data_IF_419244870866
#
_entry.id   IF_419244870866
#
_cell.length_a   1.000
_cell.length_b   1.000
_cell.length_c   1.000
_cell.angle_alpha   90.00
_cell.angle_beta   90.00
_cell.angle_gamma   90.00
#
_symmetry.space_group_name_H-M   'P 1'
#
loop_
_entity.id
_entity.type
_entity.pdbx_description
1 polymer ?
#
# COMPACT_ATOMS: atom_id res chain seq x y z
N UNK A 1 -1.12 -68.13 -28.88
CA UNK A 1 -1.97 -67.12 -28.90
C UNK A 1 -0.78 -65.60 -28.97
N UNK A 2 -0.55 -65.46 -29.79
CA UNK A 2 0.20 -63.80 -29.30
C UNK A 2 -0.61 -62.15 -29.36
N UNK A 3 -0.69 -62.12 -27.84
CA UNK A 3 -1.45 -61.32 -27.66
C UNK A 3 -0.86 -59.84 -28.08
N UNK A 4 -1.75 -58.57 -28.89
CA UNK A 4 -1.67 -57.57 -29.78
C UNK A 4 -1.43 -56.55 -28.50
N UNK A 5 -0.26 -55.82 -28.13
CA UNK A 5 -0.64 -54.54 -27.14
C UNK A 5 -0.67 -53.53 -28.16
N UNK A 6 -2.08 -52.86 -28.08
CA UNK A 6 -2.90 -51.60 -28.48
C UNK A 6 -2.16 -50.51 -27.19
N UNK A 7 -0.63 -50.05 -27.58
CA UNK A 7 -0.61 -48.85 -26.84
C UNK A 7 -1.37 -47.59 -27.55
N UNK A 8 -2.06 -46.70 -26.94
CA UNK A 8 -2.80 -46.01 -27.27
C UNK A 8 -2.21 -44.70 -26.35
N UNK A 9 -1.26 -43.64 -27.24
CA UNK A 9 -1.05 -42.87 -27.03
C UNK A 9 -1.91 -41.77 -27.23
N UNK A 10 -2.35 -41.30 -26.20
CA UNK A 10 -3.45 -39.75 -25.54
C UNK A 10 -2.25 -38.56 -25.70
N UNK A 11 -2.59 -37.97 -27.14
CA UNK A 11 -1.64 -36.37 -27.44
C UNK A 11 -2.95 -35.54 -26.32
N UNK A 12 -1.79 -35.50 -25.55
CA UNK A 12 -2.70 -34.20 -24.53
C UNK A 12 -2.13 -33.34 -25.34
N UNK A 13 -2.77 -32.27 -26.29
CA UNK A 13 -2.84 -31.31 -26.95
C UNK A 13 -3.87 -30.20 -26.09
N UNK A 14 -3.29 -29.55 -25.05
CA UNK A 14 -3.39 -28.58 -24.39
C UNK A 14 -3.63 -27.38 -25.44
N UNK A 15 -4.73 -27.33 -25.49
CA UNK A 15 -4.74 -25.69 -26.41
C UNK A 15 -4.65 -25.08 -25.19
N UNK A 16 -3.41 -24.00 -25.61
CA UNK A 16 -3.45 -22.95 -24.71
C UNK A 16 -4.33 -21.86 -25.13
N UNK A 17 -5.46 -21.69 -24.58
CA UNK A 17 -6.31 -20.58 -25.11
C UNK A 17 -5.56 -19.69 -24.49
N UNK A 18 -4.63 -18.50 -25.12
CA UNK A 18 -4.31 -17.42 -24.93
C UNK A 18 -5.98 -16.47 -24.42
N UNK A 19 -5.76 -15.36 -24.13
CA UNK A 19 -6.73 -14.75 -23.80
C UNK A 19 -7.65 -14.08 -25.65
N UNK A 20 -8.74 -14.27 -25.39
CA UNK A 20 -9.63 -14.33 -26.54
C UNK A 20 -9.97 -12.74 -26.17
N UNK A 21 -10.00 -12.19 -27.46
CA UNK A 21 -10.73 -10.72 -27.01
C UNK A 21 -10.04 -9.57 -25.86
N UNK A 22 -8.77 -9.37 -26.04
CA UNK A 22 -8.06 -8.62 -25.04
C UNK A 22 -8.87 -6.93 -25.42
N UNK A 23 -8.95 -6.43 -24.32
CA UNK A 23 -9.80 -4.81 -24.56
C UNK A 23 -8.34 -3.88 -25.73
N UNK A 24 -7.68 -4.55 -25.31
CA UNK A 24 -6.19 -3.92 -25.83
C UNK A 24 -5.73 -4.52 -27.11
N UNK A 25 -6.51 -5.48 -27.71
CA UNK A 25 -6.46 -5.48 -28.79
C UNK A 25 -6.57 -4.91 -30.36
N UNK A 26 -7.24 -3.65 -29.87
CA UNK A 26 -7.83 -2.77 -30.82
C UNK A 26 -7.41 -0.82 -29.94
N UNK A 27 -7.74 -0.14 -31.23
CA UNK A 27 -7.68 1.38 -30.22
C UNK A 27 -6.09 2.02 -30.26
N UNK A 28 -6.25 3.22 -29.54
CA UNK A 28 -4.98 3.49 -29.32
C UNK A 28 -4.81 3.67 -27.61
N UNK A 29 -3.88 3.06 -26.88
CA UNK A 29 -3.65 3.02 -25.52
C UNK A 29 -2.11 3.67 -24.90
N UNK A 30 -2.45 4.77 -23.93
CA UNK A 30 -1.40 5.09 -23.14
C UNK A 30 -1.33 4.54 -21.76
N UNK A 31 -0.24 3.68 -21.77
CA UNK A 31 0.20 3.11 -20.30
C UNK A 31 0.92 3.79 -19.88
N UNK A 32 0.50 4.32 -18.61
CA UNK A 32 0.61 5.32 -17.06
C UNK A 32 0.79 4.63 -16.02
N UNK A 33 1.75 4.96 -15.12
CA UNK A 33 1.93 4.30 -13.85
C UNK A 33 1.34 5.50 -12.72
N UNK A 34 1.27 4.99 -11.86
CA UNK A 34 1.13 5.53 -10.21
C UNK A 34 1.58 4.89 -9.16
N UNK A 35 2.79 5.57 -8.18
CA UNK A 35 3.63 5.56 -7.54
C UNK A 35 2.75 4.78 -5.96
N UNK A 36 2.03 5.95 -5.99
CA UNK A 36 1.02 5.37 -4.59
C UNK A 36 -0.71 5.63 -4.84
N UNK A 37 -1.11 5.92 -3.37
CA UNK A 37 -2.84 5.35 -3.57
C UNK A 37 -2.89 7.14 -3.54
N UNK A 38 -4.16 7.27 -4.35
CA UNK A 38 -4.87 8.65 -4.07
C UNK A 38 -5.57 9.55 -5.40
N UNK A 39 -6.37 10.37 -5.58
CA UNK A 39 -6.88 11.16 -6.55
C UNK A 39 -5.56 12.15 -7.84
N UNK A 40 -5.97 11.49 -8.80
CA UNK A 40 -4.82 11.74 -9.78
C UNK A 40 -5.58 12.29 -10.77
N UNK A 41 -5.34 14.10 -11.40
CA UNK A 41 -5.48 14.68 -12.46
C UNK A 41 -4.76 14.28 -13.76
N UNK A 42 -5.35 14.38 -14.97
CA UNK A 42 -5.60 14.54 -16.19
C UNK A 42 -5.71 15.40 -16.54
N UNK A 43 -4.84 16.89 -16.31
CA UNK A 43 -5.53 17.91 -17.72
C UNK A 43 -5.38 17.96 -19.08
N UNK A 44 -6.18 18.69 -19.94
CA UNK A 44 -5.70 18.94 -21.37
C UNK A 44 -4.10 18.21 -21.28
N UNK A 45 -3.32 19.20 -20.83
CA UNK A 45 -1.67 19.69 -21.23
C UNK A 45 -1.52 18.32 -20.71
N UNK A 46 -1.74 17.63 -19.64
CA UNK A 46 -0.91 15.80 -20.00
C UNK A 46 -1.48 15.48 -21.02
N UNK A 47 -2.78 14.86 -20.65
CA UNK A 47 -3.50 14.54 -21.78
C UNK A 47 -2.79 14.58 -23.37
N UNK A 48 -2.15 15.86 -23.43
CA UNK A 48 -1.41 16.35 -24.76
C UNK A 48 -0.32 15.46 -24.72
N UNK A 49 0.69 15.50 -24.12
CA UNK A 49 2.08 14.97 -23.34
C UNK A 49 1.89 13.48 -23.11
N UNK A 50 0.31 13.05 -23.28
CA UNK A 50 0.80 11.79 -23.36
C UNK A 50 0.89 11.20 -24.50
N UNK A 51 0.49 12.24 -25.91
CA UNK A 51 0.28 11.99 -26.93
C UNK A 51 -1.19 11.18 -27.82
N UNK A 52 -2.23 11.71 -27.19
CA UNK A 52 -3.57 11.96 -26.94
C UNK A 52 -3.66 13.17 -27.96
N UNK A 53 -4.72 13.37 -28.38
CA UNK A 53 -5.24 14.74 -29.39
C UNK A 53 -6.57 15.18 -28.41
N UNK A 54 -6.47 16.17 -27.36
CA UNK A 54 -7.42 16.91 -26.82
C UNK A 54 -8.40 17.31 -27.94
N UNK A 55 -7.98 18.10 -28.85
CA UNK A 55 -9.14 19.00 -29.88
C UNK A 55 -9.71 18.25 -30.83
N UNK A 56 -9.42 16.86 -30.55
CA UNK A 56 -10.34 15.67 -31.71
C UNK A 56 -10.87 14.61 -30.61
N UNK A 57 -10.75 14.87 -29.35
CA UNK A 57 -11.23 13.62 -28.01
C UNK A 57 -12.71 14.31 -27.88
N UNK A 58 -13.87 13.58 -27.89
CA UNK A 58 -14.95 14.25 -26.60
C UNK A 58 -14.67 13.74 -25.38
N UNK A 59 -14.74 14.72 -24.15
CA UNK A 59 -14.03 14.03 -22.71
C UNK A 59 -14.99 12.57 -22.43
N UNK A 60 -16.43 12.63 -22.56
CA UNK A 60 -17.24 11.59 -22.47
C UNK A 60 -16.89 10.53 -23.06
N UNK A 61 -15.91 10.45 -24.32
CA UNK A 61 -15.41 8.73 -24.10
C UNK A 61 -14.07 8.39 -23.89
N UNK A 62 -13.14 9.55 -23.01
CA UNK A 62 -11.90 8.92 -22.11
C UNK A 62 -12.58 7.97 -21.14
N UNK A 63 -11.15 7.19 -21.29
CA UNK A 63 -11.79 5.98 -20.58
C UNK A 63 -10.60 5.33 -19.74
N UNK A 64 -10.03 5.11 -18.65
CA UNK A 64 -8.99 4.48 -17.61
C UNK A 64 -9.28 3.36 -17.80
N UNK A 65 -8.46 2.48 -17.96
CA UNK A 65 -8.17 1.00 -17.52
C UNK A 65 -7.20 0.33 -16.90
N UNK A 66 -7.59 -0.60 -15.74
CA UNK A 66 -6.12 -1.32 -14.61
C UNK A 66 -6.81 -2.42 -14.69
N UNK A 67 -5.30 -3.21 -14.29
CA UNK A 67 -4.92 -4.53 -14.25
C UNK A 67 -5.53 -5.04 -12.15
N UNK A 68 -4.82 -6.00 -12.16
CA UNK A 68 -5.16 -6.35 -10.59
C UNK A 68 -4.31 -5.19 -9.59
N UNK A 69 -4.75 -4.66 -8.41
CA UNK A 69 -4.24 -3.89 -7.78
C UNK A 69 -3.63 -5.15 -6.70
N UNK A 70 -2.44 -4.64 -5.58
CA UNK A 70 -1.53 -5.30 -4.86
C UNK A 70 -0.46 -6.17 -5.93
N UNK A 71 0.50 -7.31 -4.51
CA UNK A 71 0.94 -8.40 -5.25
C UNK A 71 0.42 -9.56 -6.08
N UNK A 72 0.45 -9.74 -7.00
CA UNK A 72 0.01 -11.05 -7.44
C UNK A 72 0.00 -12.46 -6.37
N UNK A 73 -0.98 -13.08 -6.83
CA UNK A 73 -1.10 -14.42 -5.62
C UNK A 73 -0.39 -15.27 -6.33
N UNK A 74 1.03 -15.73 -5.34
CA UNK A 74 1.86 -16.89 -5.38
C UNK A 74 1.28 -18.47 -5.35
N UNK A 75 -0.35 -18.66 -5.17
CA UNK A 75 -0.53 -19.80 -5.44
C UNK A 75 -1.21 -19.83 -6.89
N UNK A 76 -0.84 -20.79 -7.85
CA UNK A 76 -1.15 -21.17 -8.99
C UNK A 76 -2.64 -21.20 -9.51
N UNK A 77 -3.44 -21.79 -8.16
CA UNK A 77 -4.92 -21.67 -8.40
C UNK A 77 -5.53 -20.26 -8.03
N UNK A 78 -5.16 -19.33 -7.67
CA UNK A 78 -5.92 -18.36 -7.31
C UNK A 78 -5.92 -17.62 -8.28
N UNK A 79 -7.73 -16.80 -8.29
CA UNK A 79 -8.01 -16.45 -9.70
C UNK A 79 -7.08 -15.49 -10.60
N UNK A 80 -7.34 -15.46 -11.38
CA UNK A 80 -6.89 -14.37 -11.78
C UNK A 80 -7.87 -13.51 -13.29
N UNK A 81 -7.98 -12.00 -12.75
CA UNK A 81 -8.55 -11.41 -13.84
C UNK A 81 -8.10 -12.03 -15.38
N UNK A 82 -8.81 -12.22 -16.24
CA UNK A 82 -8.18 -12.51 -17.45
C UNK A 82 -7.98 -10.82 -18.47
N UNK A 83 -8.65 -10.17 -18.05
CA UNK A 83 -8.28 -8.37 -18.58
C UNK A 83 -8.16 -7.09 -17.66
N UNK A 84 -8.10 -6.00 -18.11
CA UNK A 84 -8.26 -4.73 -17.82
C UNK A 84 -9.68 -4.32 -17.44
N UNK A 85 -9.76 -3.64 -16.85
CA UNK A 85 -10.94 -3.60 -15.89
C UNK A 85 -10.81 -1.46 -16.12
N UNK A 86 -12.08 -1.08 -16.54
CA UNK A 86 -12.46 0.28 -16.71
C UNK A 86 -12.59 1.01 -15.04
N UNK A 87 -11.89 1.84 -15.09
CA UNK A 87 -11.54 2.48 -13.49
C UNK A 87 -12.80 3.56 -13.58
N UNK A 88 -13.69 4.17 -12.92
CA UNK A 88 -14.85 4.89 -13.23
C UNK A 88 -13.48 6.64 -12.65
N UNK A 89 -14.44 7.76 -13.62
CA UNK A 89 -13.59 8.43 -13.72
C UNK A 89 -14.58 9.93 -13.02
N UNK A 90 -14.13 10.79 -12.58
CA UNK A 90 -14.81 11.91 -12.54
C UNK A 90 -14.12 13.12 -13.56
N UNK A 91 -15.30 13.08 -14.36
CA UNK A 91 -14.66 14.31 -15.59
C UNK A 91 -15.45 16.07 -15.88
N UNK A 92 -14.77 16.72 -15.47
CA UNK A 92 -14.93 18.31 -15.37
C UNK A 92 -14.66 19.20 -16.71
N UNK A 93 -16.19 19.58 -17.33
CA UNK A 93 -16.20 20.31 -18.54
C UNK A 93 -16.33 19.84 -19.35
N UNK A 94 -16.98 18.12 -19.38
CA UNK A 94 -17.59 17.26 -20.65
C UNK A 94 -18.58 18.42 -21.15
N UNK A 95 -19.63 18.60 -20.87
CA UNK A 95 -21.03 19.53 -21.10
C UNK A 95 -20.78 19.23 -22.88
N UNK A 96 -20.04 19.80 -23.26
CA UNK A 96 -20.83 20.48 -24.91
C UNK A 96 -19.29 19.52 -25.72
N UNK A 97 -18.80 18.87 -24.97
CA UNK A 97 -18.20 17.82 -25.77
C UNK A 97 -17.04 17.95 -26.21
N UNK A 98 -16.38 18.90 -26.26
CA UNK A 98 -15.14 19.47 -26.27
C UNK A 98 -13.73 19.15 -25.23
N UNK A 99 -12.89 18.73 -25.40
CA UNK A 99 -11.86 18.55 -24.04
C UNK A 99 -11.16 19.93 -24.63
N UNK A 100 -11.09 20.94 -23.80
CA UNK A 100 -10.79 22.72 -23.79
C UNK A 100 -9.47 22.50 -22.88
N UNK A 101 -8.92 23.39 -22.60
CA UNK A 101 -7.90 23.47 -21.26
C UNK A 101 -8.37 23.58 -20.15
N UNK A 102 -9.59 24.27 -19.82
CA UNK A 102 -10.26 24.14 -18.85
C UNK A 102 -10.68 23.00 -18.04
N UNK A 103 -11.08 21.42 -18.59
CA UNK A 103 -11.14 20.62 -18.65
C UNK A 103 -10.42 19.43 -17.99
N UNK A 104 -10.47 18.70 -17.27
CA UNK A 104 -9.60 17.52 -16.63
C UNK A 104 -10.65 15.97 -16.31
N UNK A 105 -9.69 14.98 -16.22
CA UNK A 105 -10.37 13.95 -15.28
C UNK A 105 -9.51 13.78 -13.99
N UNK A 106 -10.28 13.06 -13.16
CA UNK A 106 -9.63 12.70 -11.99
C UNK A 106 -9.90 10.97 -11.71
N UNK A 107 -9.01 10.53 -11.34
CA UNK A 107 -9.46 9.31 -11.08
C UNK A 107 -8.74 8.92 -9.33
N UNK A 108 -9.16 7.62 -8.93
CA UNK A 108 -8.70 7.00 -7.88
C UNK A 108 -7.54 6.16 -8.19
N UNK A 109 -6.02 6.50 -8.37
CA UNK A 109 -5.16 5.20 -8.52
C UNK A 109 -4.40 5.13 -7.36
N UNK A 110 -4.56 3.60 -7.40
CA UNK A 110 -4.07 2.53 -6.04
C UNK A 110 -2.84 2.12 -6.70
N UNK A 111 -1.35 2.39 -5.38
CA UNK A 111 0.03 2.17 -6.05
C UNK A 111 0.21 0.24 -6.26
N UNK A 112 1.53 -0.05 -5.90
CA UNK A 112 1.74 -1.25 -6.10
C UNK A 112 0.96 -2.26 -4.81
N UNK A 113 1.65 -1.30 -3.19
CA UNK A 113 1.38 -1.67 -2.33
C UNK A 113 -0.07 -1.60 -2.00
N UNK A 114 -0.39 -2.60 -1.17
CA UNK A 114 -1.79 -3.04 -0.85
C UNK A 114 -1.75 -2.20 0.95
N UNK A 115 -3.07 -1.77 1.46
CA UNK A 115 -3.20 -1.47 2.79
C UNK A 115 -4.40 -1.59 2.83
N UNK A 116 -5.48 -2.00 3.94
CA UNK A 116 -6.84 -1.60 4.13
C UNK A 116 -6.50 -1.94 5.85
N UNK A 117 -7.88 -1.13 6.25
CA UNK A 117 -8.36 -1.26 7.89
C UNK A 117 -9.44 -2.56 7.69
N UNK A 118 -8.83 -3.55 9.04
CA UNK A 118 -9.49 -4.71 8.60
C UNK A 118 -10.34 -4.48 10.12
N UNK A 119 -11.47 -3.70 10.18
CA UNK A 119 -12.65 -3.46 10.89
C UNK A 119 -12.84 -4.31 12.02
N UNK A 120 -13.11 -5.87 11.51
CA UNK A 120 -13.20 -7.07 12.54
C UNK A 120 -12.12 -6.72 13.53
N UNK A 121 -10.95 -6.70 12.90
CA UNK A 121 -9.21 -6.72 14.39
C UNK A 121 -9.32 -5.26 14.33
N UNK A 122 -9.80 -4.06 13.97
CA UNK A 122 -9.55 -2.55 14.24
C UNK A 122 -7.83 -2.24 13.76
N UNK A 123 -7.54 -3.15 12.70
CA UNK A 123 -5.55 -3.13 12.29
C UNK A 123 -5.74 -2.58 11.20
N UNK A 124 -4.95 -1.60 10.85
CA UNK A 124 -4.55 -1.62 9.30
C UNK A 124 -3.02 -2.90 8.74
N UNK A 125 -3.46 -3.45 8.29
CA UNK A 125 -2.95 -4.52 6.89
C UNK A 125 -2.08 -3.84 5.92
N UNK A 126 -0.90 -4.36 5.90
CA UNK A 126 0.03 -3.49 4.90
C UNK A 126 0.46 -5.00 4.41
N UNK A 127 0.81 -4.51 2.50
CA UNK A 127 1.66 -5.75 2.03
C UNK A 127 2.39 -5.13 0.76
N UNK A 128 3.78 -5.11 1.52
CA UNK A 128 4.69 -3.81 0.51
C UNK A 128 4.95 -5.35 -0.59
N UNK A 129 4.79 -4.35 -1.76
CA UNK A 129 4.86 -5.44 -2.96
C UNK A 129 6.42 -6.05 -3.95
N UNK A 130 6.74 -6.81 -3.62
CA UNK A 130 8.23 -7.59 -3.81
C UNK A 130 8.96 -7.33 -5.18
N UNK A 131 7.73 -7.13 -6.20
CA UNK A 131 8.39 -7.65 -7.76
C UNK A 131 7.81 -6.03 -8.20
N UNK A 132 7.34 -4.43 -7.13
CA UNK A 132 7.44 -3.43 -8.68
C UNK A 132 7.37 -2.32 -7.41
N UNK A 133 7.24 -1.25 -7.67
CA UNK A 133 7.32 0.47 -7.46
C UNK A 133 6.33 0.79 -7.77
N UNK A 134 5.72 0.70 -8.81
CA UNK A 134 4.48 1.23 -9.78
C UNK A 134 3.35 0.28 -9.99
N UNK A 135 2.09 0.62 -9.88
CA UNK A 135 0.67 0.07 -10.60
C UNK A 135 0.22 0.93 -12.14
N UNK A 136 -0.04 -0.18 -12.88
CA UNK A 136 -0.50 1.24 -14.22
C UNK A 136 -1.48 0.62 -14.51
N UNK A 137 -2.28 1.92 -15.22
CA UNK A 137 -3.44 2.51 -15.47
C UNK A 137 -2.91 2.85 -17.29
N UNK A 138 -3.83 2.30 -18.02
CA UNK A 138 -3.95 2.47 -19.70
C UNK A 138 -5.16 3.36 -19.83
N UNK A 139 -4.71 4.47 -20.52
CA UNK A 139 -5.59 5.45 -21.16
C UNK A 139 -6.05 5.25 -22.58
N UNK A 140 -7.59 5.09 -22.60
CA UNK A 140 -8.05 5.22 -24.07
C UNK A 140 -9.43 6.34 -24.37
N UNK A 141 -9.36 6.54 -25.70
CA UNK A 141 -10.41 6.98 -26.31
C UNK A 141 -11.42 6.04 -26.66
N UNK A 142 -12.64 5.26 -26.21
CA UNK A 142 -13.18 4.28 -26.45
C UNK A 142 -14.40 4.76 -27.79
N UNK A 143 -15.04 3.84 -28.24
CA UNK A 143 -16.27 3.77 -29.28
C UNK A 143 -17.85 4.33 -28.72
N UNK A 144 -17.79 4.29 -27.32
CA UNK A 144 -19.06 4.86 -26.22
C UNK A 144 -18.43 5.54 -25.14
N UNK A 145 -19.21 5.97 -24.43
CA UNK A 145 -18.77 6.65 -23.29
C UNK A 145 -18.65 6.19 -22.33
N UNK A 146 -17.10 6.44 -21.58
CA UNK A 146 -16.15 5.59 -20.32
C UNK A 146 -17.04 5.77 -18.83
N UNK A 147 -16.63 5.15 -17.90
CA UNK A 147 -17.50 5.00 -16.67
C UNK A 147 -17.09 5.86 -15.99
N UNK A 148 -17.87 6.23 -15.49
CA UNK A 148 -17.99 7.63 -14.48
C UNK A 148 -18.64 7.80 -12.85
N UNK A 149 -17.89 8.23 -12.00
CA UNK A 149 -18.16 7.78 -10.77
C UNK A 149 -19.72 8.00 -10.98
N UNK A 150 -20.27 7.08 -9.56
CA UNK A 150 -21.86 7.73 -9.59
C UNK A 150 -22.11 8.36 -8.60
N UNK A 151 -23.06 9.89 -8.35
CA UNK A 151 -23.46 10.58 -7.56
C UNK A 151 -24.35 9.75 -6.91
N UNK A 152 -23.91 9.85 -4.99
CA UNK A 152 -25.00 8.70 -3.87
C UNK A 152 -25.53 10.61 -3.39
N UNK A 153 -26.79 10.32 -3.30
CA UNK A 153 -27.27 11.87 -2.47
C UNK A 153 -26.95 11.19 -0.90
N UNK A 154 -26.93 11.85 -0.06
CA UNK A 154 -26.48 12.08 1.66
C UNK A 154 -28.03 11.74 2.34
N UNK A 155 -27.82 10.85 3.32
CA UNK A 155 -29.21 9.85 4.11
C UNK A 155 -29.61 11.37 4.59
N UNK A 156 -30.55 11.56 4.64
CA UNK A 156 -31.96 12.04 5.47
C UNK A 156 -32.08 12.07 7.04
N UNK A 157 -31.70 13.28 8.16
CA UNK A 157 -31.76 13.02 9.62
C UNK A 157 -30.56 13.16 10.17
N UNK A 158 -30.22 12.86 11.58
CA UNK A 158 -29.48 12.86 12.26
C UNK A 158 -28.60 12.05 12.62
N UNK A 159 -27.30 11.89 12.31
CA UNK A 159 -26.56 11.10 12.54
C UNK A 159 -25.46 11.54 13.71
N UNK A 160 -24.78 10.23 14.24
CA UNK A 160 -23.68 10.39 14.84
C UNK A 160 -22.50 11.47 14.07
N UNK A 161 -21.86 12.45 14.35
CA UNK A 161 -20.72 13.42 13.81
C UNK A 161 -19.97 12.86 13.98
N UNK A 162 -18.83 12.37 13.45
CA UNK A 162 -17.61 12.35 12.51
C UNK A 162 -16.50 13.06 12.17
N UNK A 163 -15.59 13.71 12.86
CA UNK A 163 -14.45 14.69 12.78
C UNK A 163 -13.37 14.08 13.04
N UNK A 164 -13.03 12.98 13.02
CA UNK A 164 -11.79 12.20 13.05
C UNK A 164 -11.88 10.97 12.69
N UNK A 165 -10.60 10.37 12.25
CA UNK A 165 -10.47 9.03 11.20
C UNK A 165 -9.19 8.14 11.28
N UNK A 166 -9.13 7.01 11.66
CA UNK A 166 -8.18 6.44 11.61
C UNK A 166 -7.28 6.08 10.56
N UNK A 167 -6.09 6.38 11.23
CA UNK A 167 -5.06 6.44 9.93
C UNK A 167 -3.95 5.81 9.88
N UNK A 168 -3.19 5.53 8.99
CA UNK A 168 -1.60 5.23 9.27
C UNK A 168 -0.52 5.24 8.99
N UNK A 169 0.99 5.20 9.01
CA UNK A 169 1.94 5.36 8.22
C UNK A 169 3.01 4.21 8.36
N UNK A 170 3.86 3.70 7.31
CA UNK A 170 4.69 2.79 7.32
C UNK A 170 6.30 3.25 7.01
N UNK A 171 7.25 2.50 7.05
CA UNK A 171 8.21 2.73 6.62
C UNK A 171 9.50 1.09 6.63
N UNK A 172 9.96 1.45 4.94
CA UNK A 172 9.94 0.03 4.86
C UNK A 172 11.18 0.20 3.56
N UNK A 173 11.93 -0.57 3.58
CA UNK A 173 13.55 0.25 2.65
C UNK A 173 14.13 -0.80 1.32
N UNK A 174 13.62 -2.13 2.35
CA UNK A 174 14.54 -3.68 1.23
C UNK A 174 15.57 -3.99 0.87
N UNK A 175 16.48 -2.87 2.16
CA UNK A 175 18.09 -2.82 1.29
C UNK A 175 18.85 -4.55 1.51
N UNK A 176 18.49 -5.01 2.07
CA UNK A 176 19.36 -6.10 2.65
C UNK A 176 18.35 -7.53 2.35
N UNK A 177 19.34 -8.61 1.77
CA UNK A 177 18.36 -9.94 1.76
C UNK A 177 19.88 -10.58 2.18
N UNK A 178 19.81 -11.33 3.31
CA UNK A 178 20.89 -12.00 4.00
C UNK A 178 20.88 -13.20 3.56
N UNK A 179 20.47 -14.06 2.86
CA UNK A 179 20.67 -15.35 1.94
C UNK A 179 21.02 -15.01 0.27
N UNK A 180 21.02 -13.44 0.39
CA UNK A 180 20.96 -13.71 -1.13
C UNK A 180 19.71 -14.42 -2.10
N UNK A 181 19.12 -15.04 -1.59
CA UNK A 181 18.10 -15.51 -1.56
C UNK A 181 16.40 -15.47 -1.08
N UNK A 182 15.22 -16.60 -1.30
CA UNK A 182 14.05 -15.73 -1.02
C UNK A 182 13.51 -14.45 -1.24
N UNK A 183 12.55 -13.88 -0.10
CA UNK A 183 11.81 -13.07 -0.19
C UNK A 183 12.18 -11.93 1.04
N UNK A 184 13.16 -12.53 1.69
CA UNK A 184 12.83 -11.22 3.13
C UNK A 184 13.69 -10.37 2.96
N UNK A 185 13.27 -9.40 2.70
CA UNK A 185 14.48 -8.50 2.33
C UNK A 185 14.26 -6.96 3.94
N UNK A 186 14.97 -6.75 4.33
CA UNK A 186 15.63 -6.18 5.21
C UNK A 186 16.08 -4.48 5.16
N UNK A 187 15.54 -3.78 5.61
CA UNK A 187 15.62 -1.92 5.84
C UNK A 187 17.27 -1.99 6.56
N UNK A 188 17.24 -0.90 7.31
CA UNK A 188 18.37 -0.84 8.03
C UNK A 188 19.30 -1.82 8.67
N UNK A 189 20.82 -1.62 8.12
CA UNK A 189 21.61 -2.48 9.04
C UNK A 189 22.30 -2.17 10.09
N UNK A 190 21.90 -2.82 12.00
CA UNK A 190 22.78 -2.22 12.62
C UNK A 190 24.08 -3.04 13.19
N UNK A 191 24.98 -2.64 12.60
CA UNK A 191 26.75 -3.24 12.23
C UNK A 191 26.89 -2.55 13.31
N UNK A 192 28.14 -1.45 12.48
CA UNK A 192 29.26 -0.81 13.13
C UNK A 192 28.32 0.85 13.25
N UNK A 193 27.25 0.78 12.69
CA UNK A 193 26.39 2.00 13.54
C UNK A 193 24.83 0.93 13.86
N UNK A 194 24.88 1.55 15.30
CA UNK A 194 23.61 0.71 16.04
C UNK A 194 22.67 1.75 16.35
N UNK A 195 22.56 2.69 15.62
CA UNK A 195 21.65 3.47 16.15
C UNK A 195 20.83 4.32 14.59
N UNK A 196 19.31 4.33 14.27
CA UNK A 196 19.14 5.46 13.51
C UNK A 196 17.58 5.87 13.60
N UNK A 197 17.34 7.04 13.66
CA UNK A 197 16.29 7.83 13.62
C UNK A 197 15.24 7.65 12.78
N UNK A 198 14.09 7.00 12.08
CA UNK A 198 13.30 7.24 11.34
C UNK A 198 12.35 8.31 11.51
N UNK A 199 12.26 9.93 10.85
CA UNK A 199 11.34 10.58 10.70
C UNK A 199 10.08 10.18 9.93
N UNK A 200 8.74 10.61 10.73
CA UNK A 200 7.55 10.64 10.09
C UNK A 200 7.07 11.81 9.55
N UNK A 201 6.34 12.68 8.80
CA UNK A 201 5.80 13.81 9.32
C UNK A 201 4.14 12.87 9.19
N UNK A 202 3.47 13.11 10.31
CA UNK A 202 1.82 12.76 10.47
C UNK A 202 1.23 14.17 11.57
N UNK A 203 0.66 15.10 10.70
CA UNK A 203 -0.07 16.38 11.42
C UNK A 203 -1.51 15.80 11.71
N UNK A 204 -1.70 16.71 12.68
CA UNK A 204 -3.04 16.47 13.38
C UNK A 204 -4.00 15.59 14.03
N UNK A 205 -2.92 15.17 14.95
CA UNK A 205 -3.09 13.89 15.84
C UNK A 205 -4.38 14.01 16.89
N UNK A 206 -5.02 13.31 17.11
CA UNK A 206 -6.11 13.54 18.03
C UNK A 206 -5.51 13.44 19.60
N UNK A 207 -5.10 14.54 20.09
CA UNK A 207 -4.52 14.22 21.48
C UNK A 207 -5.21 13.48 22.67
N UNK A 208 -4.44 13.09 23.32
CA UNK A 208 -4.43 11.40 23.98
C UNK A 208 -5.30 10.38 23.78
N UNK A 209 -4.92 10.24 22.39
CA UNK A 209 -5.61 9.07 21.56
C UNK A 209 -4.31 7.90 21.45
N UNK A 210 -4.44 6.53 21.59
CA UNK A 210 -3.91 5.79 21.29
C UNK A 210 -2.76 5.55 20.19
N UNK A 211 -2.02 5.46 20.10
CA UNK A 211 -1.14 5.24 18.75
C UNK A 211 -0.79 3.46 18.98
N UNK A 212 -0.53 3.03 18.09
CA UNK A 212 -0.46 1.55 17.69
C UNK A 212 0.81 1.39 16.60
N UNK A 213 2.11 1.12 17.61
CA UNK A 213 3.00 0.98 16.71
C UNK A 213 3.47 -0.85 16.59
N UNK A 214 3.60 -1.18 15.45
CA UNK A 214 3.66 -2.03 14.46
C UNK A 214 5.38 -2.46 13.95
N UNK A 215 6.27 -3.22 14.79
CA UNK A 215 7.37 -3.29 14.26
C UNK A 215 8.01 -5.04 13.52
N UNK A 216 8.68 -5.05 12.93
CA UNK A 216 9.30 -6.42 12.12
C UNK A 216 10.68 -5.85 12.42
N UNK A 217 11.59 -6.66 13.04
CA UNK A 217 13.30 -6.98 13.54
C UNK A 217 13.67 -7.96 13.28
N UNK A 218 15.20 -8.35 12.76
CA UNK A 218 15.80 -9.54 12.56
C UNK A 218 17.09 -9.11 13.53
N UNK A 219 17.37 -10.17 14.42
CA UNK A 219 18.85 -10.28 14.79
C UNK A 219 19.60 -11.09 14.29
N UNK A 220 20.89 -11.20 14.02
CA UNK A 220 21.70 -12.57 13.86
C UNK A 220 23.05 -11.85 15.09
N UNK A 221 22.39 -13.07 16.21
CA UNK A 221 23.32 -12.75 17.40
C UNK A 221 23.71 -14.04 18.09
N UNK A 222 24.54 -14.51 18.31
CA UNK A 222 24.88 -15.78 19.21
C UNK A 222 24.71 -16.07 20.43
N UNK A 223 25.30 -14.08 21.37
CA UNK A 223 24.53 -14.21 22.35
C UNK A 223 23.05 -13.15 22.85
N UNK A 224 22.43 -13.07 24.32
CA UNK A 224 21.22 -11.91 23.65
C UNK A 224 21.74 -11.13 23.32
N UNK A 225 20.85 -10.03 22.69
CA UNK A 225 20.73 -8.78 22.55
C UNK A 225 19.44 -8.69 22.15
N UNK A 226 19.21 -7.51 21.99
CA UNK A 226 17.64 -6.49 22.01
C UNK A 226 18.00 -5.28 21.35
N UNK A 227 16.69 -4.85 20.90
CA UNK A 227 16.02 -3.08 20.44
C UNK A 227 15.23 -2.72 21.19
N UNK A 228 16.08 -1.81 21.16
CA UNK A 228 15.47 -0.43 21.81
C UNK A 228 14.62 0.58 21.20
N UNK A 229 13.72 1.39 21.36
CA UNK A 229 12.95 2.27 20.29
C UNK A 229 12.18 3.13 21.33
N UNK A 230 12.00 4.37 21.12
CA UNK A 230 11.83 5.70 21.56
C UNK A 230 11.02 6.58 20.27
N UNK A 231 10.17 7.24 20.57
CA UNK A 231 8.81 8.04 19.88
C UNK A 231 9.22 9.27 20.79
N UNK A 232 9.92 10.81 19.91
CA UNK A 232 10.24 11.43 20.04
C UNK A 232 11.03 12.09 21.53
N UNK A 233 11.99 11.21 21.33
CA UNK A 233 12.78 10.83 22.77
C UNK A 233 12.30 10.23 23.72
N UNK A 234 11.09 10.03 23.83
CA UNK A 234 10.26 9.05 25.18
C UNK A 234 10.50 7.38 24.61
N UNK A 235 11.42 6.64 25.59
CA UNK A 235 11.48 5.32 25.68
C UNK A 235 10.19 4.39 25.48
N UNK A 236 9.96 3.60 24.61
CA UNK A 236 9.14 2.27 24.50
C UNK A 236 9.67 1.04 24.61
N UNK A 237 8.76 -0.10 24.76
CA UNK A 237 8.92 -1.31 25.27
C UNK A 237 10.45 -1.96 24.55
N UNK A 238 11.50 -2.35 25.26
CA UNK A 238 12.86 -3.41 24.65
C UNK A 238 12.22 -4.41 23.91
N UNK A 239 12.61 -4.97 22.90
CA UNK A 239 12.73 -6.18 22.24
C UNK A 239 13.15 -6.94 22.76
N UNK A 240 13.54 -7.89 23.04
CA UNK A 240 15.10 -8.80 23.09
C UNK A 240 14.69 -9.90 21.84
N UNK A 241 15.91 -10.15 21.95
CA UNK A 241 16.12 -11.34 20.71
C UNK A 241 16.57 -12.85 21.13
N UNK A 242 16.10 -13.68 20.45
CA UNK A 242 16.78 -14.96 20.58
C UNK A 242 17.82 -15.15 19.77
N UNK A 243 18.77 -16.22 20.57
CA UNK A 243 20.17 -16.23 19.47
C UNK A 243 20.46 -17.12 18.75
N UNK A 244 21.36 -17.13 17.75
CA UNK A 244 21.33 -18.16 16.77
C UNK A 244 22.55 -19.33 17.09
N UNK A 245 22.39 -19.94 16.37
CA UNK A 245 23.31 -21.08 16.80
C UNK A 245 24.59 -21.17 15.21
N UNK A 246 25.81 -20.67 15.50
CA UNK A 246 26.91 -20.38 14.42
C UNK A 246 27.16 -21.80 13.93
N UNK A 247 26.86 -22.31 13.00
CA UNK A 247 26.69 -23.53 12.77
C UNK A 247 26.51 -23.50 10.94
N UNK A 248 27.27 -24.51 10.28
CA UNK A 248 26.13 -25.24 8.73
C UNK A 248 24.97 -25.21 8.86
N UNK A 249 24.11 -24.66 7.76
CA UNK A 249 22.74 -24.99 7.66
C UNK A 249 21.75 -25.00 8.71
N UNK A 250 21.94 -23.93 9.87
CA UNK A 250 21.21 -23.57 10.72
C UNK A 250 20.86 -22.45 10.17
N UNK A 251 19.62 -21.08 11.00
CA UNK A 251 18.92 -20.28 11.20
C UNK A 251 20.19 -19.18 10.95
N UNK A 252 20.14 -18.00 10.09
CA UNK A 252 20.79 -17.06 9.95
C UNK A 252 20.84 -15.62 10.51
N UNK A 253 19.56 -15.57 11.31
CA UNK A 253 19.16 -14.70 11.89
C UNK A 253 17.58 -15.22 12.74
N UNK A 254 17.40 -14.77 13.68
CA UNK A 254 15.57 -14.75 14.54
C UNK A 254 15.25 -13.30 13.65
N UNK A 255 13.59 -13.57 13.66
CA UNK A 255 12.90 -12.91 13.17
C UNK A 255 12.33 -12.43 14.33
N UNK A 256 11.60 -11.80 14.63
CA UNK A 256 10.50 -10.99 15.40
C UNK A 256 9.38 -9.87 15.44
N UNK A 257 8.37 -9.81 15.47
CA UNK A 257 7.35 -8.85 15.20
C UNK A 257 6.55 -8.56 16.64
N UNK A 258 6.39 -7.29 17.08
CA UNK A 258 5.41 -7.14 17.97
C UNK A 258 4.85 -5.76 17.70
N UNK A 259 4.07 -5.48 18.57
CA UNK A 259 2.82 -4.40 18.86
C UNK A 259 2.81 -3.73 20.23
N UNK A 260 2.78 -2.48 20.26
CA UNK A 260 2.48 -1.82 21.53
C UNK A 260 1.39 -0.74 21.12
N UNK A 261 0.96 -0.39 22.44
CA UNK A 261 -0.16 0.55 22.32
C UNK A 261 0.84 1.94 22.96
N UNK A 262 0.51 2.89 22.59
CA UNK A 262 1.49 4.00 23.28
C UNK A 262 0.22 5.60 23.26
N UNK A 263 0.33 5.85 24.14
CA UNK A 263 -0.20 7.25 24.31
C UNK A 263 0.35 8.41 23.38
N UNK A 264 -0.32 9.03 22.78
CA UNK A 264 0.04 10.20 22.19
C UNK A 264 0.50 11.06 22.07
N UNK A 265 -0.07 11.32 24.17
CA UNK A 265 0.33 12.45 25.21
C UNK A 265 1.50 12.32 25.42
N UNK A 266 1.55 10.74 26.37
CA UNK A 266 2.70 11.12 27.01
C UNK A 266 4.34 10.75 26.16
N UNK A 267 3.83 10.51 24.79
CA UNK A 267 4.98 10.26 23.54
C UNK A 267 5.33 11.57 22.61
N UNK A 268 4.36 12.53 23.35
CA UNK A 268 4.53 14.02 22.60
C UNK A 268 3.98 14.05 21.05
N UNK A 269 3.54 12.92 20.60
CA UNK A 269 3.13 12.70 19.15
C UNK A 269 2.08 13.73 19.09
N UNK A 270 1.03 14.20 19.62
CA UNK A 270 0.09 15.52 19.39
C UNK A 270 0.53 16.73 19.61
N UNK A 271 1.57 16.83 19.98
CA UNK A 271 1.96 18.35 19.82
C UNK A 271 3.72 18.83 18.65
N UNK A 272 3.96 17.48 18.09
CA UNK A 272 4.42 17.62 16.78
C UNK A 272 4.06 17.30 15.69
N UNK A 273 4.15 17.70 14.29
CA UNK A 273 3.93 16.99 13.10
C UNK A 273 4.75 16.10 12.76
N UNK A 274 6.30 16.40 12.92
CA UNK A 274 7.40 15.47 12.89
C UNK A 274 7.43 14.36 14.34
N UNK A 275 7.86 12.91 13.56
CA UNK A 275 8.08 12.18 14.99
C UNK A 275 9.25 11.31 14.36
N UNK A 276 10.05 11.44 15.63
CA UNK A 276 11.12 10.99 15.57
C UNK A 276 11.52 9.44 16.04
N UNK A 277 11.64 8.57 15.19
CA UNK A 277 11.54 6.59 15.63
C UNK A 277 12.75 7.21 15.69
N UNK A 278 13.72 6.42 17.38
CA UNK A 278 14.70 5.80 17.31
C UNK A 278 14.57 4.87 17.49
N UNK A 279 15.57 4.12 16.82
CA UNK A 279 16.14 2.57 17.08
C UNK A 279 16.98 2.73 17.28
N UNK A 280 17.77 1.48 18.73
CA UNK A 280 18.64 1.17 18.78
C UNK A 280 19.06 -0.10 18.92
N UNK A 281 20.14 -0.81 18.17
CA UNK A 281 20.67 -2.20 18.22
C UNK A 281 21.75 -2.30 19.88
N UNK A 282 21.38 -2.72 20.93
CA UNK A 282 22.19 -3.41 22.21
C UNK A 282 22.84 -4.61 21.86
N UNK A 283 23.47 -4.40 21.19
CA UNK A 283 25.02 -5.55 20.57
C UNK A 283 24.96 -6.62 21.48
N UNK A 284 25.49 -7.67 21.35
CA UNK A 284 26.23 -8.79 22.25
C UNK A 284 27.40 -8.42 21.93
N UNK A 285 28.58 -8.63 22.87
CA UNK A 285 29.73 -8.44 23.27
C UNK A 285 30.71 -9.56 22.64
N UNK A 286 30.52 -10.21 21.08
CA UNK A 286 30.55 -10.84 19.70
C UNK A 286 31.03 -10.49 18.63
N UNK A 287 31.89 -11.62 18.05
CA UNK A 287 31.99 -10.96 16.49
C UNK A 287 30.93 -11.28 15.38
N UNK A 288 29.79 -11.84 16.13
CA UNK A 288 28.52 -11.99 15.54
C UNK A 288 27.42 -11.38 16.12
N UNK A 289 27.03 -10.20 16.00
CA UNK A 289 26.14 -9.14 16.74
C UNK A 289 25.00 -8.21 15.78
N UNK A 290 24.52 -8.71 14.89
CA UNK A 290 23.93 -7.60 13.90
C UNK A 290 22.64 -7.84 13.75
N UNK A 291 21.86 -6.69 13.99
CA UNK A 291 20.27 -6.17 13.76
C UNK A 291 20.06 -5.62 12.32
N UNK A 292 18.72 -6.35 12.23
CA UNK A 292 18.35 -5.31 10.90
C UNK A 292 16.58 -5.16 11.30
N UNK A 293 16.38 -3.91 10.83
CA UNK A 293 14.64 -3.45 11.00
C UNK A 293 14.38 -3.96 9.59
N UNK A 294 12.76 -4.45 9.46
CA UNK A 294 12.20 -4.49 8.80
C UNK A 294 11.41 -3.67 8.27
N UNK A 295 10.43 -3.43 9.03
CA UNK A 295 9.42 -2.63 8.99
C UNK A 295 9.13 -1.97 10.09
N UNK A 296 8.29 -0.72 10.11
CA UNK A 296 7.83 0.44 11.50
C UNK A 296 6.45 0.20 10.80
N UNK A 297 5.32 0.70 11.10
CA UNK A 297 3.69 0.92 11.08
C UNK A 297 3.23 1.33 11.91
N UNK A 298 2.79 2.70 12.17
CA UNK A 298 1.96 3.23 12.79
C UNK A 298 0.44 3.34 12.35
N UNK A 299 -0.37 2.91 13.37
CA UNK A 299 -1.60 3.48 13.24
C UNK A 299 -2.05 4.55 14.56
N UNK A 300 -2.89 5.09 14.18
CA UNK A 300 -3.33 6.63 14.83
C UNK A 300 -4.68 7.15 14.77
N UNK A 301 -4.87 7.83 15.33
CA UNK A 301 -6.44 8.73 15.53
C UNK A 301 -5.96 10.01 14.26
N UNK A 302 -6.86 10.63 13.47
CA UNK A 302 -6.39 12.36 13.03
C UNK A 302 -7.61 13.00 13.03
N UNK A 303 -7.63 14.11 13.22
CA UNK A 303 -8.71 15.13 13.23
C UNK A 303 -8.76 15.19 11.52
N UNK A 304 -10.21 15.05 11.22
CA UNK A 304 -10.58 15.10 9.81
C UNK A 304 -10.80 16.00 9.30
N UNK A 305 -9.47 17.07 8.45
CA UNK A 305 -9.47 17.85 7.62
C UNK A 305 -8.68 17.57 6.37
N UNK A 306 -8.77 18.25 5.48
CA UNK A 306 -8.04 18.44 4.49
C UNK A 306 -6.42 18.38 4.72
N UNK A 307 -5.61 17.85 4.20
CA UNK A 307 -4.21 17.64 4.71
C UNK A 307 -3.49 17.37 3.16
N UNK A 308 -3.12 18.47 2.78
CA UNK A 308 -2.45 18.56 1.35
C UNK A 308 -3.21 19.14 0.47
N UNK A 309 -3.64 18.35 -0.63
CA UNK A 309 -4.48 18.64 -1.79
C UNK A 309 -5.32 17.27 -1.75
N UNK A 310 -5.15 16.25 -0.65
CA UNK A 310 -6.03 14.97 -0.09
C UNK A 310 -5.85 14.33 1.03
N UNK A 311 -7.24 13.85 1.28
CA UNK A 311 -7.15 13.50 2.72
C UNK A 311 -8.03 12.03 2.19
N UNK A 312 -7.45 10.91 2.39
CA UNK A 312 -7.98 9.50 1.82
C UNK A 312 -8.41 9.33 3.61
N UNK A 313 -9.41 8.52 3.70
CA UNK A 313 -9.85 8.44 5.35
C UNK A 313 -10.85 7.17 5.63
N UNK A 314 -10.65 6.68 6.48
CA UNK A 314 -11.39 5.63 7.12
C UNK A 314 -11.52 5.27 8.70
N UNK A 315 -12.80 5.10 9.49
CA UNK A 315 -13.34 5.40 10.78
C UNK A 315 -13.43 4.04 11.62
N UNK A 316 -13.07 3.66 12.32
CA UNK A 316 -13.87 2.59 12.93
C UNK A 316 -14.78 2.99 13.87
N UNK A 317 -15.19 4.51 14.12
CA UNK A 317 -16.62 4.46 14.77
C UNK A 317 -17.48 4.54 13.29
N UNK A 318 -17.51 4.63 12.13
CA UNK A 318 -18.58 4.44 11.19
C UNK A 318 -19.02 3.22 11.09
N UNK A 319 -18.70 2.23 12.00
CA UNK A 319 -18.92 0.82 11.75
C UNK A 319 -19.90 0.84 13.30
N UNK A 320 -19.55 1.76 14.35
CA UNK A 320 -20.91 1.63 15.22
C UNK A 320 -22.05 2.16 15.47
N UNK A 321 -22.90 2.59 13.63
CA UNK A 321 -23.98 3.04 13.68
C UNK A 321 -24.09 2.85 12.06
N UNK A 322 -25.58 2.32 11.92
CA UNK A 322 -25.95 2.29 10.73
C UNK A 322 -25.38 3.58 9.54
N UNK A 323 -25.33 4.84 10.05
CA UNK A 323 -25.17 5.81 9.57
C UNK A 323 -24.43 6.93 9.88
N UNK A 324 -23.69 7.57 9.30
CA UNK A 324 -22.50 8.58 9.66
C UNK A 324 -22.82 9.90 8.96
N UNK A 325 -22.54 11.49 9.84
CA UNK A 325 -22.46 12.02 9.03
C UNK A 325 -21.09 12.70 9.30
N UNK A 326 -20.55 12.84 8.09
CA UNK A 326 -18.59 13.48 8.24
C UNK A 326 -18.71 14.77 7.95
N UNK A 327 -17.38 15.45 8.87
CA UNK A 327 -17.76 16.75 8.93
C UNK A 327 -16.32 17.17 8.73
N UNK A 328 -15.97 17.87 8.41
CA UNK A 328 -14.30 18.40 8.14
C UNK A 328 -14.22 19.41 9.27
N UNK A 329 -13.12 19.32 10.13
CA UNK A 329 -12.79 20.43 11.03
C UNK A 329 -12.02 21.14 10.16
#
# INVERSE_FOLDING_TARGET
MKRLLIAIFCAFSALANGQTNSVLATGTWVKMSVAGDGIYKIDYSLFRKLGLNPDQTDPRKIRILAGNQGMLSQLNSSPRVSDLKEVAIQMVGQDDGVFNSSDYLLFYGQGPDQYHLDFNKGVFAYENNLYTDKNYYFVTVGPSNGLRIADNQSLTGTYPTITEFDDFTYYETEQYNELHSGRNWYGEQFSSKTSYTIRFTVPGIVNGSDLKLIYKVMAQSINPASFQFSLNGQPLQDKAMPTIINASYTDKGTEASDSLTISSATNQASSTTNWDVTIRFNKAATEKSIGYLDRLLFQYKRALTLYGDQTAFSSLLSIKSSAAKYSLM
#
